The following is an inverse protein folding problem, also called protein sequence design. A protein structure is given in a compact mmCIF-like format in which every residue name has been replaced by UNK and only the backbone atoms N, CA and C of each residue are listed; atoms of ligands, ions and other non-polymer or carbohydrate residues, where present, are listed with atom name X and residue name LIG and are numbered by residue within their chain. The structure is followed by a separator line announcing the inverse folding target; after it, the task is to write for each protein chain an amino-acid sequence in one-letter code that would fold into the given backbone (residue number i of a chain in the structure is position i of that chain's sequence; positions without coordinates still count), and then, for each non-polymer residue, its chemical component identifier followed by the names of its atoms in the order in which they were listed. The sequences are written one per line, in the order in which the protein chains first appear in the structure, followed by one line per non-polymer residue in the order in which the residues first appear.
data_IF_185195943613
#
_entry.id   IF_185195943613
#
_cell.length_a   1.000
_cell.length_b   1.000
_cell.length_c   1.000
_cell.angle_alpha   90.00
_cell.angle_beta   90.00
_cell.angle_gamma   90.00
#
_symmetry.space_group_name_H-M   'P 1'
#
loop_
_entity.id
_entity.type
_entity.pdbx_description
1 polymer ?
#
# COMPACT_ATOMS: atom_id res chain seq x y z
N UNK A 1 10.24 -19.93 -2.99
CA UNK A 1 10.67 -18.83 -3.49
C UNK A 1 10.15 -18.51 -1.53
N UNK A 2 11.15 -18.42 -1.04
CA UNK A 2 10.87 -17.53 0.52
C UNK A 2 11.20 -16.36 -0.16
N UNK A 3 10.21 -15.18 1.19
CA UNK A 3 10.03 -13.95 1.19
C UNK A 3 10.34 -13.38 2.18
N UNK A 4 10.82 -12.44 2.44
CA UNK A 4 11.37 -11.61 4.01
C UNK A 4 10.46 -10.35 3.49
N UNK A 5 9.50 -9.73 5.03
CA UNK A 5 9.10 -8.28 4.94
C UNK A 5 9.53 -7.96 5.34
N UNK A 6 10.01 -6.22 5.43
CA UNK A 6 10.22 -5.42 6.81
C UNK A 6 9.31 -4.17 6.24
N UNK A 7 8.84 -3.25 7.20
CA UNK A 7 8.59 -2.33 7.69
C UNK A 7 9.61 -0.73 6.88
N UNK A 8 8.68 0.19 6.17
CA UNK A 8 9.94 0.62 5.61
C UNK A 8 10.23 1.87 6.95
N UNK A 9 11.58 2.03 7.23
CA UNK A 9 11.65 2.50 8.51
C UNK A 9 13.39 3.44 7.69
N UNK A 10 13.73 4.14 8.19
CA UNK A 10 15.10 4.88 8.50
C UNK A 10 16.40 3.66 7.92
N UNK A 11 16.08 2.51 8.43
CA UNK A 11 17.28 1.82 8.24
C UNK A 11 16.41 0.98 6.73
N UNK A 12 15.45 0.77 6.29
CA UNK A 12 15.03 0.23 5.15
C UNK A 12 14.97 1.03 3.89
N UNK A 13 14.76 2.88 4.09
CA UNK A 13 14.54 3.53 3.05
C UNK A 13 15.57 3.78 1.65
N UNK A 14 16.91 3.38 1.88
CA UNK A 14 17.69 3.16 0.95
C UNK A 14 17.38 2.01 0.15
N UNK A 15 16.86 0.80 0.22
CA UNK A 15 16.02 -0.33 -0.04
C UNK A 15 14.82 0.10 -0.82
N UNK A 16 13.89 1.09 -0.30
CA UNK A 16 12.60 1.90 -1.02
C UNK A 16 13.12 2.60 -2.06
N UNK A 17 14.11 3.69 -1.97
CA UNK A 17 14.85 4.58 -2.66
C UNK A 17 15.33 3.44 -4.41
N UNK A 18 15.73 2.97 -3.62
CA UNK A 18 16.58 2.15 -5.36
C UNK A 18 15.68 1.23 -5.99
N UNK A 19 14.59 0.85 -5.50
CA UNK A 19 13.26 -0.29 -5.70
C UNK A 19 12.54 0.56 -6.37
N UNK A 20 12.15 2.16 -5.93
CA UNK A 20 11.43 2.97 -7.10
C UNK A 20 12.14 3.73 -7.63
N UNK A 21 13.06 3.77 -7.71
CA UNK A 21 13.98 4.56 -8.82
C UNK A 21 14.54 3.22 -9.95
N UNK A 22 14.52 2.39 -9.73
CA UNK A 22 14.29 1.15 -10.83
C UNK A 22 14.36 1.13 -12.26
N UNK A 23 14.39 0.77 -12.99
CA UNK A 23 13.75 1.04 -14.41
C UNK A 23 12.17 0.31 -14.15
N UNK A 24 11.31 0.72 -14.75
CA UNK A 24 10.07 0.32 -14.28
C UNK A 24 9.40 0.95 -12.50
N UNK A 25 10.06 0.72 -12.07
CA UNK A 25 9.64 1.44 -10.88
C UNK A 25 8.65 2.65 -10.65
N UNK A 26 7.99 2.84 -9.48
CA UNK A 26 7.12 3.84 -9.52
C UNK A 26 7.63 4.99 -8.60
N UNK A 27 8.86 5.79 -9.33
CA UNK A 27 9.49 6.71 -9.06
C UNK A 27 8.47 8.04 -9.61
N UNK A 28 7.29 7.99 -9.62
CA UNK A 28 7.28 8.99 -10.36
C UNK A 28 5.59 9.66 -9.78
N UNK A 29 5.14 8.82 -9.08
CA UNK A 29 3.89 8.90 -7.98
C UNK A 29 4.28 8.66 -6.54
N UNK A 30 5.50 8.13 -6.04
CA UNK A 30 6.16 7.84 -4.73
C UNK A 30 5.25 7.10 -3.96
N UNK A 31 3.48 6.73 -4.46
CA UNK A 31 2.77 5.83 -3.29
C UNK A 31 2.64 7.39 -3.13
N UNK A 32 2.57 8.85 -3.03
CA UNK A 32 1.99 9.75 -2.25
C UNK A 32 0.31 10.05 -3.19
N UNK A 33 -0.39 9.36 -4.10
CA UNK A 33 -1.62 9.99 -4.87
C UNK A 33 -2.64 9.57 -3.21
N UNK A 34 -2.59 8.93 -2.67
CA UNK A 34 -3.38 8.70 -1.58
C UNK A 34 -3.08 9.66 -0.35
N UNK A 35 -1.91 9.92 -0.39
CA UNK A 35 -1.79 10.52 0.98
C UNK A 35 -1.35 12.52 0.93
N UNK A 36 -1.90 13.15 2.12
CA UNK A 36 -1.63 14.67 1.80
C UNK A 36 -0.34 15.19 1.87
N UNK A 37 -0.54 16.11 0.88
CA UNK A 37 1.16 16.69 0.70
C UNK A 37 0.55 18.42 0.73
N UNK A 38 1.61 19.32 1.18
CA UNK A 38 1.50 20.81 1.38
C UNK A 38 1.05 21.35 0.14
N UNK A 39 1.55 20.61 -1.28
CA UNK A 39 0.81 20.95 -2.33
C UNK A 39 0.12 20.38 -3.07
N UNK A 40 -0.67 20.77 -3.84
CA UNK A 40 -1.47 19.89 -4.91
C UNK A 40 -0.56 18.47 -5.39
N UNK A 41 -1.09 17.71 -5.43
CA UNK A 41 -0.10 16.59 -6.03
C UNK A 41 0.13 16.58 -7.81
N UNK A 42 -0.92 17.02 -8.61
CA UNK A 42 -1.03 18.01 -10.21
C UNK A 42 -0.03 18.63 -9.80
N UNK A 43 0.68 19.38 -9.19
CA UNK A 43 1.54 20.10 -9.40
C UNK A 43 2.88 19.88 -8.54
N UNK A 44 2.82 18.85 -8.06
CA UNK A 44 4.25 18.53 -7.41
C UNK A 44 5.02 17.69 -8.12
N UNK A 45 6.25 18.15 -8.23
CA UNK A 45 7.47 17.23 -8.88
C UNK A 45 7.42 15.33 -8.12
N UNK A 46 8.37 15.06 -9.10
CA UNK A 46 8.95 13.64 -8.52
C UNK A 46 9.84 13.86 -7.46
N UNK A 47 10.83 15.11 -7.07
CA UNK A 47 11.31 15.10 -6.16
C UNK A 47 10.59 15.64 -4.70
N UNK A 48 9.22 16.29 -4.62
CA UNK A 48 8.39 16.73 -3.63
C UNK A 48 7.71 15.42 -3.01
N UNK A 49 7.40 14.80 -4.05
CA UNK A 49 6.98 13.48 -3.45
C UNK A 49 7.53 12.73 -2.79
N UNK A 50 8.74 12.58 -3.30
CA UNK A 50 9.97 11.71 -2.55
C UNK A 50 10.43 12.41 -1.56
N UNK A 51 10.26 13.41 -1.59
CA UNK A 51 10.87 14.44 0.02
C UNK A 51 9.64 14.35 0.92
N UNK A 52 8.15 14.33 0.66
CA UNK A 52 6.98 14.27 1.39
C UNK A 52 7.19 12.46 2.17
N UNK A 53 6.98 11.83 1.24
CA UNK A 53 7.49 10.15 1.80
C UNK A 53 8.32 10.21 3.05
N UNK A 54 9.51 10.58 2.59
CA UNK A 54 10.66 10.61 3.08
C UNK A 54 10.95 10.94 4.38
N UNK A 55 10.30 12.34 4.62
CA UNK A 55 9.67 13.38 5.75
C UNK A 55 8.78 11.86 7.00
N UNK A 56 7.54 11.43 6.20
CA UNK A 56 7.17 10.58 7.01
C UNK A 56 7.53 9.61 7.45
N UNK A 57 8.57 8.85 6.95
CA UNK A 57 9.76 7.78 7.43
C UNK A 57 10.39 8.40 8.82
N UNK A 58 11.22 9.94 8.18
CA UNK A 58 11.56 10.30 9.28
C UNK A 58 11.45 10.46 10.64
N UNK A 59 9.84 10.92 10.55
CA UNK A 59 8.92 10.99 11.78
C UNK A 59 8.60 9.48 12.47
N UNK A 60 8.82 8.36 11.98
CA UNK A 60 8.66 7.11 12.63
C UNK A 60 7.59 7.04 12.02
N UNK A 61 6.56 7.78 11.40
CA UNK A 61 5.61 7.11 10.45
C UNK A 61 5.21 5.98 9.98
N UNK A 62 4.25 5.15 10.22
CA UNK A 62 4.08 3.82 8.63
C UNK A 62 3.82 4.26 7.49
N UNK A 63 4.68 3.62 6.78
CA UNK A 63 4.51 4.24 5.29
C UNK A 63 4.25 2.69 4.19
N UNK A 64 4.26 1.56 4.72
CA UNK A 64 4.33 0.33 4.26
C UNK A 64 5.70 -0.79 4.36
N UNK A 65 5.39 -1.49 3.56
CA UNK A 65 6.48 -2.90 3.76
C UNK A 65 7.20 -2.86 2.39
N UNK A 66 8.10 -3.79 2.52
CA UNK A 66 8.78 -4.23 1.80
C UNK A 66 8.78 -5.69 1.42
N UNK A 67 8.53 -6.23 0.47
CA UNK A 67 9.19 -7.78 0.27
C UNK A 67 10.37 -7.75 -0.29
N UNK A 68 11.12 -8.92 0.39
CA UNK A 68 12.45 -9.28 -0.11
C UNK A 68 12.54 -10.61 -0.56
N UNK A 69 13.72 -11.23 -1.85
CA UNK A 69 14.00 -12.46 -2.09
C UNK A 69 15.40 -12.39 -2.13
N UNK A 70 15.93 -13.29 -1.44
CA UNK A 70 17.74 -12.73 -1.50
C UNK A 70 18.40 -11.63 -1.05
N UNK A 71 17.33 -10.99 -0.26
CA UNK A 71 18.15 -9.95 0.43
C UNK A 71 17.51 -8.59 -0.89
N UNK A 72 17.43 -8.70 -2.17
CA UNK A 72 16.44 -7.69 -2.99
C UNK A 72 15.13 -7.23 -2.43
N UNK A 73 14.57 -5.91 -2.74
CA UNK A 73 13.57 -5.78 -2.82
C UNK A 73 13.02 -5.94 -4.06
N UNK A 74 11.64 -6.84 -3.86
CA UNK A 74 11.21 -7.68 -5.27
C UNK A 74 9.57 -6.83 -5.10
N UNK A 75 9.11 -6.71 -3.95
CA UNK A 75 7.34 -6.21 -4.15
C UNK A 75 7.15 -4.87 -2.89
N UNK A 76 6.48 -4.01 -2.88
CA UNK A 76 5.62 -2.94 -2.04
C UNK A 76 3.90 -3.18 -1.97
N UNK A 77 4.18 -2.64 -0.65
CA UNK A 77 2.75 -2.85 -0.21
C UNK A 77 2.76 -1.20 0.67
N UNK A 78 1.77 -0.28 0.35
CA UNK A 78 1.37 0.98 0.95
C UNK A 78 0.23 0.81 2.19
N UNK A 79 0.71 0.47 3.46
CA UNK A 79 -0.07 0.38 4.57
C UNK A 79 0.64 1.20 5.33
N UNK A 80 -0.76 1.78 6.27
CA UNK A 80 -0.56 2.77 7.40
C UNK A 80 -1.63 2.91 7.91
N UNK A 81 -2.20 3.93 9.02
CA UNK A 81 -3.25 4.16 9.76
C UNK A 81 -4.12 5.24 8.51
N UNK A 82 -5.39 4.87 9.31
CA UNK A 82 -6.12 5.53 7.74
C UNK A 82 -6.14 6.96 7.72
N UNK A 83 -5.77 7.35 8.84
CA UNK A 83 -5.47 9.37 8.99
C UNK A 83 -4.37 9.33 8.48
N UNK A 84 -3.35 8.69 7.82
CA UNK A 84 -2.09 8.73 7.57
C UNK A 84 -2.31 9.43 5.82
N UNK A 85 -4.11 8.60 5.13
CA UNK A 85 -4.29 9.02 4.04
C UNK A 85 -5.23 10.29 3.85
N UNK A 86 -5.23 10.58 2.60
CA UNK A 86 -7.05 11.23 2.25
C UNK A 86 -8.35 10.72 2.44
N UNK A 87 -9.16 11.13 2.48
CA UNK A 87 -10.38 10.22 2.60
C UNK A 87 -10.53 9.33 0.93
N UNK A 88 -10.70 8.17 1.64
CA UNK A 88 -10.49 7.17 0.81
C UNK A 88 -12.09 6.75 0.55
N UNK A 89 -13.01 6.85 1.44
CA UNK A 89 -14.52 7.26 1.03
C UNK A 89 -14.70 5.38 2.43
N UNK A 90 -13.98 5.29 3.08
CA UNK A 90 -14.02 4.12 3.90
C UNK A 90 -14.90 4.11 4.36
N UNK A 91 -15.92 2.72 5.40
CA UNK A 91 -16.42 2.55 6.24
C UNK A 91 -16.31 3.65 7.94
N UNK A 92 -16.77 4.84 7.22
CA UNK A 92 -17.26 5.35 9.00
C UNK A 92 -17.24 4.79 10.39
N UNK A 93 -17.61 4.15 10.29
CA UNK A 93 -18.32 3.40 11.87
C UNK A 93 -17.15 2.84 12.08
N UNK A 94 -16.00 2.53 11.45
CA UNK A 94 -14.89 1.77 11.86
C UNK A 94 -13.71 2.76 12.54
N UNK A 95 -13.45 2.06 14.01
CA UNK A 95 -12.24 3.02 14.67
C UNK A 95 -10.73 1.80 14.63
N UNK A 96 -9.33 2.23 14.49
CA UNK A 96 -8.58 1.43 14.88
C UNK A 96 -7.63 1.25 13.25
N UNK A 97 -8.42 1.88 12.34
CA UNK A 97 -8.68 1.19 11.02
C UNK A 97 -6.88 1.75 10.69
N UNK A 98 -6.26 0.70 9.56
CA UNK A 98 -5.26 0.27 8.76
C UNK A 98 -5.94 0.37 7.22
N UNK A 99 -5.31 1.40 6.58
CA UNK A 99 -5.33 1.27 4.89
C UNK A 99 -4.74 0.66 4.00
N UNK A 100 -5.01 -0.24 3.99
CA UNK A 100 -4.13 -0.65 2.22
C UNK A 100 -4.09 -0.02 0.87
N UNK A 101 -3.21 0.45 0.36
CA UNK A 101 -3.48 1.94 -0.68
C UNK A 101 -2.79 1.39 -2.04
N UNK A 102 -1.97 0.20 -1.82
CA UNK A 102 -1.22 0.54 -3.35
C UNK A 102 -0.14 -0.94 -3.01
N UNK A 103 -0.13 -1.29 -4.14
CA UNK A 103 0.91 -2.70 -4.64
C UNK A 103 1.83 -2.12 -5.82
N UNK A 104 3.39 -2.45 -5.65
CA UNK A 104 3.95 -2.49 -6.60
C UNK A 104 4.89 -3.60 -6.69
N UNK A 105 4.60 -4.40 -7.75
CA UNK A 105 5.55 -5.86 -7.78
C UNK A 105 6.45 -5.56 -8.86
N UNK A 106 7.68 -6.12 -8.90
CA UNK A 106 8.60 -5.96 -10.27
C UNK A 106 8.32 -7.34 -11.13
N UNK A 107 8.09 -6.92 -12.23
CA UNK A 107 7.34 -7.58 -13.71
C UNK A 107 8.51 -8.69 -13.73
N UNK A 108 9.41 -9.34 -13.34
CA UNK A 108 9.91 -10.53 -13.31
C UNK A 108 9.31 -11.83 -11.90
N UNK A 109 8.07 -10.75 -11.17
CA UNK A 109 7.75 -11.85 -9.91
C UNK A 109 6.30 -11.44 -10.18
N UNK A 110 5.99 -10.83 -10.79
CA UNK A 110 4.07 -10.77 -11.01
C UNK A 110 3.71 -12.36 -11.89
N UNK A 111 2.71 -12.89 -11.00
CA UNK A 111 1.44 -13.98 -11.42
C UNK A 111 2.16 -14.76 -11.00
N UNK A 112 3.05 -14.52 -9.60
CA UNK A 112 2.99 -15.72 -8.80
C UNK A 112 2.54 -15.66 -7.43
N UNK A 113 1.15 -15.20 -7.13
CA UNK A 113 0.40 -14.34 -5.85
C UNK A 113 1.22 -14.05 -5.34
N UNK A 114 1.85 -13.08 -5.42
CA UNK A 114 2.76 -12.10 -4.36
C UNK A 114 2.12 -11.03 -3.62
N UNK A 115 0.80 -10.78 -4.35
CA UNK A 115 0.09 -10.15 -4.13
C UNK A 115 -0.69 -10.43 -2.66
N UNK A 116 -1.24 -11.45 -2.41
CA UNK A 116 -1.98 -12.38 -1.80
C UNK A 116 -0.88 -12.29 -0.36
N UNK A 117 0.21 -12.82 -0.80
CA UNK A 117 1.51 -12.62 0.13
C UNK A 117 1.84 -11.71 1.03
N UNK A 118 1.53 -10.40 0.32
CA UNK A 118 1.72 -8.99 0.67
C UNK A 118 0.49 -8.97 1.36
N UNK A 119 -0.38 -8.76 0.70
CA UNK A 119 -1.95 -8.75 1.89
C UNK A 119 -2.23 -9.26 3.27
N UNK A 120 -1.12 -10.23 3.08
CA UNK A 120 -0.97 -11.13 4.64
C UNK A 120 -0.35 -10.63 5.89
N UNK A 121 1.09 -10.47 4.78
CA UNK A 121 2.59 -9.61 5.05
C UNK A 121 2.09 -8.15 6.00
N UNK A 122 0.75 -7.87 5.44
CA UNK A 122 0.44 -6.26 5.54
C UNK A 122 -0.53 -5.82 6.93
N UNK A 123 -1.34 -7.31 6.66
CA UNK A 123 -2.11 -7.79 8.06
C UNK A 123 -1.42 -7.50 9.19
N UNK A 124 -0.52 -8.57 8.99
CA UNK A 124 -0.37 -9.18 10.52
C UNK A 124 0.76 -8.10 10.70
N UNK A 125 0.99 -6.84 9.70
CA UNK A 125 2.27 -5.59 10.31
C UNK A 125 1.26 -4.60 10.94
N UNK A 126 -0.01 -4.77 10.57
CA UNK A 126 -1.01 -3.75 10.60
C UNK A 126 -1.66 -4.24 12.47
N UNK A 127 -1.60 -5.58 12.59
CA UNK A 127 -2.10 -6.15 14.18
C UNK A 127 -1.35 -6.30 15.07
N UNK A 128 0.14 -6.58 14.55
CA UNK A 128 1.08 -6.01 15.68
C UNK A 128 1.55 -4.70 15.96
N UNK A 129 0.69 -3.65 14.81
CA UNK A 129 0.88 -2.36 15.40
C UNK A 129 -0.31 -1.52 16.30
N UNK A 130 -1.57 -2.52 16.34
CA UNK A 130 -2.54 -2.42 17.15
C UNK A 130 -3.36 -1.88 16.41
N UNK A 131 -3.94 -2.25 14.92
CA UNK A 131 -5.08 -2.18 14.42
C UNK A 131 -5.98 -2.87 14.86
N UNK A 132 -7.54 -2.48 14.36
CA UNK A 132 -8.46 -3.28 14.99
C UNK A 132 -9.00 -3.79 13.46
N UNK A 133 -8.94 -3.03 12.43
CA UNK A 133 -9.09 -3.36 10.52
C UNK A 133 -8.19 -3.10 9.93
N UNK A 134 -7.96 -3.77 8.80
CA UNK A 134 -7.64 -3.59 7.73
C UNK A 134 -8.90 -3.21 6.69
N UNK A 135 -8.78 -2.08 6.29
CA UNK A 135 -9.57 -1.72 5.02
C UNK A 135 -8.49 -1.29 3.76
N UNK A 136 -9.07 -1.99 2.47
CA UNK A 136 -8.49 -2.06 1.24
C UNK A 136 -9.86 -1.37 0.41
N UNK A 137 -9.06 -0.95 -1.03
CA UNK A 137 -10.02 -0.62 -1.99
C UNK A 137 -9.95 -1.14 -3.73
N UNK A 138 -10.52 -2.29 -3.11
CA UNK A 138 -9.53 -3.04 -4.70
C UNK A 138 -10.64 -2.82 -5.85
N UNK A 139 -10.36 -2.92 -7.26
CA UNK A 139 -11.07 -2.79 -8.11
C UNK A 139 -11.31 -4.33 -8.61
N UNK A 140 -12.42 -4.57 -9.59
CA UNK A 140 -12.58 -5.62 -10.50
C UNK A 140 -11.61 -5.64 -11.23
N UNK A 141 -11.24 -6.81 -11.98
CA UNK A 141 -10.26 -7.09 -13.17
C UNK A 141 -10.35 -6.12 -14.26
N UNK A 142 -11.60 -5.72 -14.84
CA UNK A 142 -11.76 -4.94 -16.34
C UNK A 142 -11.98 -3.58 -15.82
N UNK A 143 -11.36 -3.65 -14.37
CA UNK A 143 -11.57 -2.10 -14.14
C UNK A 143 -10.62 -1.59 -15.32
N UNK A 144 -10.68 -0.03 -15.80
CA UNK A 144 -9.96 0.55 -16.95
C UNK A 144 -8.68 1.00 -15.91
N UNK A 145 -8.86 1.72 -14.31
CA UNK A 145 -8.24 2.27 -13.13
C UNK A 145 -8.12 1.45 -12.07
N UNK A 146 -6.61 2.11 -11.38
CA UNK A 146 -6.70 1.54 -9.66
C UNK A 146 -6.57 0.40 -9.42
N UNK A 147 -5.84 -0.46 -10.60
CA UNK A 147 -5.62 -1.87 -10.67
C UNK A 147 -4.42 -2.18 -9.39
N UNK A 148 -3.55 -1.01 -9.62
CA UNK A 148 -2.56 -0.83 -8.52
C UNK A 148 -3.19 -0.90 -6.56
N UNK A 149 -4.12 -1.04 -6.83
CA UNK A 149 -5.14 -1.06 -5.38
C UNK A 149 -5.11 -2.84 -5.14
N UNK A 150 -5.17 -3.38 -6.02
CA UNK A 150 -5.20 -5.19 -6.18
C UNK A 150 -6.70 -5.37 -6.25
N UNK A 151 -7.25 -6.71 -6.15
CA UNK A 151 -8.41 -7.10 -7.24
C UNK A 151 -9.22 -7.97 -5.91
N UNK A 152 -10.65 -7.01 -6.07
CA UNK A 152 -11.53 -7.75 -5.27
C UNK A 152 -11.59 -9.41 -4.53
N UNK A 153 -11.30 -10.30 -5.78
CA UNK A 153 -11.29 -11.74 -5.36
C UNK A 153 -10.05 -11.71 -4.74
N UNK A 154 -8.60 -11.19 -4.82
CA UNK A 154 -7.88 -11.87 -3.89
C UNK A 154 -8.30 -11.50 -2.63
N UNK A 155 -8.71 -10.13 -2.00
CA UNK A 155 -9.28 -9.62 -1.20
C UNK A 155 -10.33 -10.82 -0.06
N UNK A 156 -11.37 -11.23 -1.23
CA UNK A 156 -12.14 -12.06 -0.94
C UNK A 156 -12.03 -12.95 -0.24
N UNK A 157 -10.84 -14.12 -0.39
CA UNK A 157 -10.03 -15.27 -0.52
C UNK A 157 -9.43 -15.00 0.44
N UNK A 158 -9.17 -13.89 1.20
CA UNK A 158 -7.71 -13.74 2.20
C UNK A 158 -9.24 -13.27 3.93
N UNK A 159 -10.14 -13.35 3.22
CA UNK A 159 -11.45 -13.32 4.30
C UNK A 159 -12.02 -11.55 4.55
N UNK A 160 -11.70 -10.66 3.31
CA UNK A 160 -12.31 -9.17 3.65
C UNK A 160 -13.58 -9.63 2.99
N UNK A 161 -14.28 -8.97 3.64
CA UNK A 161 -15.95 -8.54 3.58
C UNK A 161 -16.08 -7.22 2.40
N UNK A 162 -17.12 -6.99 1.72
CA UNK A 162 -17.29 -6.22 1.16
C UNK A 162 -18.26 -5.41 2.28
N UNK A 163 -17.76 -3.82 2.32
CA UNK A 163 -18.58 -2.93 2.65
C UNK A 163 -19.73 -2.16 2.13
N UNK A 164 -18.74 -1.64 0.81
CA UNK A 164 -19.58 -0.76 -0.15
C UNK A 164 -18.57 -0.56 -1.50
N UNK A 165 -18.90 0.94 -1.76
CA UNK A 165 -17.94 1.49 -3.24
C UNK A 165 -17.34 3.22 -2.54
N UNK A 166 -16.52 3.09 -3.00
CA UNK A 166 -15.63 3.98 -2.99
C UNK A 166 -15.37 4.91 -4.15
N UNK A 167 -16.05 5.64 -4.82
CA UNK A 167 -16.41 6.11 -5.79
C UNK A 167 -17.52 4.86 -7.32
N UNK A 168 -16.91 5.26 -8.07
CA UNK A 168 -17.60 4.20 -9.33
C UNK A 168 -16.71 2.87 -9.39
N UNK A 169 -15.47 3.06 -8.98
CA UNK A 169 -14.61 1.48 -9.24
C UNK A 169 -14.47 1.02 -8.40
N UNK A 170 -13.89 1.34 -7.50
CA UNK A 170 -13.02 1.04 -6.25
C UNK A 170 -14.61 0.23 -5.04
N UNK A 171 -14.16 -0.73 -4.41
CA UNK A 171 -15.06 -1.28 -3.36
C UNK A 171 -13.94 -1.21 -2.51
N UNK A 172 -14.81 -0.80 -1.07
CA UNK A 172 -14.74 -0.85 -0.09
C UNK A 172 -14.64 -2.08 0.85
N UNK A 173 -13.64 -2.78 1.05
CA UNK A 173 -13.18 -3.74 2.02
C UNK A 173 -12.85 -4.04 2.92
N UNK A 174 -13.08 -4.93 4.10
CA UNK A 174 -12.80 -4.70 5.80
C UNK A 174 -12.18 -6.13 6.13
N UNK A 175 -11.58 -6.44 6.90
CA UNK A 175 -10.99 -7.54 7.82
C UNK A 175 -10.54 -7.48 8.70
N UNK A 176 -11.88 -7.60 9.63
CA UNK A 176 -11.23 -7.50 11.33
C UNK A 176 -10.03 -8.05 11.66
N UNK A 177 -8.93 -8.09 12.40
CA UNK A 177 -8.22 -8.56 13.52
C UNK A 177 -8.22 -9.13 14.44
#
# INVERSE_FOLDING_TARGET
MDLTYRPVDTNTWDDLEKFFEAKGGPHFCWCMVWRPMAQELSRSKKADKKAALKSSVDCGEPVGILAYSDSEPVAWCSIAPRSSYRDLSGDPSLDGVWSLVCFFIKRAYRGRGLTAKLIEAAVNYARENGARYVEAYPVTPDSPSYRFMGYTRTFQRLGFELRGKAGLRRNVMTLKL
#
